data_IF_800231127448
#
_entry.id   IF_800231127448
#
_cell.length_a   1.000
_cell.length_b   1.000
_cell.length_c   1.000
_cell.angle_alpha   90.00
_cell.angle_beta   90.00
_cell.angle_gamma   90.00
#
_symmetry.space_group_name_H-M   'P 1'
#
loop_
_entity.id
_entity.type
_entity.pdbx_description
1 polymer ?
#
# COMPACT_ATOMS: atom_id res chain seq x y z
N UNK A 1 -5.87 9.52 -2.65
CA UNK A 1 -4.22 9.40 -2.82
C UNK A 1 -3.36 9.46 -1.30
N UNK A 2 -2.52 8.91 -1.14
CA UNK A 2 -1.76 8.39 0.19
C UNK A 2 -0.78 9.57 0.16
N UNK A 3 -0.12 10.44 1.04
CA UNK A 3 0.94 11.26 1.05
C UNK A 3 2.32 9.93 1.11
N UNK A 4 3.93 10.28 0.96
CA UNK A 4 4.71 9.75 1.59
C UNK A 4 5.09 9.61 3.12
N UNK A 5 5.45 8.76 3.63
CA UNK A 5 6.02 9.20 5.12
C UNK A 5 7.23 9.77 5.25
N UNK A 6 6.64 10.75 6.37
CA UNK A 6 7.06 11.66 6.60
C UNK A 6 8.22 11.28 8.09
N UNK A 7 9.06 12.16 8.30
CA UNK A 7 9.77 11.83 9.03
C UNK A 7 8.93 12.14 10.42
N UNK A 8 9.30 11.38 11.32
CA UNK A 8 8.19 10.94 12.40
C UNK A 8 6.79 10.87 12.22
N UNK A 9 6.32 9.98 11.07
CA UNK A 9 5.39 9.47 10.78
C UNK A 9 5.71 8.09 11.78
N UNK A 10 4.65 7.63 12.86
CA UNK A 10 4.77 6.84 13.19
C UNK A 10 4.12 5.58 12.50
N UNK A 11 4.57 4.10 12.11
CA UNK A 11 4.32 3.03 11.56
C UNK A 11 4.40 2.05 12.49
N UNK A 12 3.63 1.04 11.90
CA UNK A 12 3.33 -0.41 12.80
C UNK A 12 3.26 -1.13 11.23
N UNK A 13 4.52 -2.29 11.49
CA UNK A 13 5.15 -2.89 10.25
C UNK A 13 4.62 -4.50 10.85
N UNK A 14 3.65 -5.11 9.07
CA UNK A 14 3.09 -6.45 9.30
C UNK A 14 4.09 -6.98 8.61
N UNK A 15 4.05 -7.95 9.44
CA UNK A 15 4.95 -9.17 8.48
C UNK A 15 4.23 -10.60 8.61
N UNK A 16 3.71 -11.42 7.71
CA UNK A 16 2.99 -12.90 7.34
C UNK A 16 3.93 -13.68 6.99
N UNK A 17 4.01 -14.63 7.74
CA UNK A 17 4.59 -15.87 7.18
C UNK A 17 3.82 -16.92 7.20
N UNK A 18 4.31 -17.04 5.50
CA UNK A 18 3.72 -18.30 4.85
C UNK A 18 4.45 -19.44 4.85
N UNK A 19 5.06 -19.54 5.64
CA UNK A 19 6.25 -20.95 5.45
C UNK A 19 7.77 -20.69 5.14
N UNK A 20 7.64 -19.61 4.53
CA UNK A 20 8.86 -19.47 3.39
C UNK A 20 10.44 -18.61 3.69
N UNK A 21 11.22 -18.72 3.80
CA UNK A 21 12.21 -17.99 4.29
C UNK A 21 12.62 -17.34 5.47
N UNK A 22 13.41 -16.59 6.12
CA UNK A 22 14.24 -15.77 7.60
C UNK A 22 13.08 -14.99 7.71
N UNK A 23 12.14 -15.07 8.42
CA UNK A 23 11.15 -14.24 9.25
C UNK A 23 12.12 -12.69 9.59
N UNK A 24 13.15 -12.66 10.24
CA UNK A 24 14.29 -12.23 10.95
C UNK A 24 14.76 -11.05 9.79
N UNK A 25 15.06 -12.14 8.86
CA UNK A 25 15.76 -11.03 7.63
C UNK A 25 14.58 -10.37 7.40
N UNK A 26 13.58 -10.40 6.79
CA UNK A 26 12.55 -9.99 6.20
C UNK A 26 12.01 -8.61 7.27
N UNK A 27 11.56 -9.19 8.14
CA UNK A 27 11.91 -7.67 9.09
C UNK A 27 12.95 -6.83 9.76
N UNK A 28 14.29 -7.18 9.30
CA UNK A 28 15.30 -6.17 9.14
C UNK A 28 14.76 -5.18 8.04
N UNK A 29 14.65 -6.28 6.88
CA UNK A 29 14.77 -5.32 5.95
C UNK A 29 13.30 -3.80 6.05
N UNK A 30 12.14 -4.70 6.09
CA UNK A 30 11.16 -3.48 6.04
C UNK A 30 11.64 -2.53 7.17
N UNK A 31 12.24 -3.11 7.96
CA UNK A 31 12.72 -1.87 9.22
C UNK A 31 13.74 -0.86 8.65
N UNK A 32 14.76 -1.23 7.72
CA UNK A 32 15.18 -0.31 6.97
C UNK A 32 14.78 0.78 6.00
N UNK A 33 14.06 -0.12 5.56
CA UNK A 33 13.34 0.24 4.39
C UNK A 33 12.24 1.24 4.99
N UNK A 34 11.33 1.37 6.26
CA UNK A 34 10.63 2.07 6.30
C UNK A 34 11.32 3.48 7.09
N UNK A 35 12.80 3.05 7.54
CA UNK A 35 13.73 3.68 8.23
C UNK A 35 13.70 5.30 6.94
N UNK A 36 13.94 4.46 6.40
CA UNK A 36 14.68 4.76 4.90
C UNK A 36 13.76 5.70 4.04
N UNK A 37 12.40 5.76 4.69
CA UNK A 37 11.28 6.66 3.88
C UNK A 37 11.00 7.38 4.83
N UNK A 38 11.94 7.55 5.95
CA UNK A 38 11.41 8.68 6.77
C UNK A 38 10.46 8.58 8.36
N UNK A 39 10.07 6.97 7.90
CA UNK A 39 9.29 6.41 9.02
C UNK A 39 9.75 6.12 10.20
N UNK A 40 9.01 6.27 11.49
CA UNK A 40 9.75 5.48 12.60
C UNK A 40 9.03 4.27 13.56
N UNK A 41 9.39 3.37 13.64
CA UNK A 41 9.01 2.15 13.51
C UNK A 41 8.59 1.77 15.15
N UNK A 42 7.01 1.88 15.33
CA UNK A 42 6.76 1.78 16.79
C UNK A 42 6.36 0.39 17.48
N UNK A 43 5.99 -0.85 16.43
CA UNK A 43 5.83 -2.07 16.51
C UNK A 43 5.41 -2.80 15.64
N UNK A 44 5.59 -4.16 15.64
CA UNK A 44 5.70 -4.74 14.37
C UNK A 44 4.40 -6.27 15.00
N UNK A 45 3.75 -6.26 14.39
CA UNK A 45 2.83 -7.51 14.29
C UNK A 45 3.47 -8.66 13.11
N UNK A 46 3.45 -9.55 13.69
CA UNK A 46 3.58 -11.16 13.08
C UNK A 46 2.42 -12.08 13.05
N UNK A 47 2.36 -12.23 11.59
CA UNK A 47 0.99 -13.45 11.43
C UNK A 47 1.51 -14.59 10.48
N UNK A 48 0.76 -15.93 11.03
CA UNK A 48 1.24 -16.88 10.07
C UNK A 48 -0.50 -16.94 9.55
N UNK A 49 0.06 -17.74 8.07
CA UNK A 49 -1.03 -18.29 7.18
C UNK A 49 -0.59 -18.80 6.40
N UNK A 50 -1.29 -19.54 5.57
CA UNK A 50 -0.74 -20.77 4.48
C UNK A 50 -1.01 -19.78 3.17
N UNK A 51 -2.28 -18.85 3.07
CA UNK A 51 -2.55 -18.71 2.31
C UNK A 51 -2.78 -17.11 2.71
N UNK A 52 -2.90 -16.11 1.48
CA UNK A 52 -3.38 -14.71 1.75
C UNK A 52 -5.04 -14.61 1.81
N UNK A 53 -5.75 -14.14 2.88
CA UNK A 53 -7.36 -13.74 2.41
C UNK A 53 -7.42 -12.94 1.11
N UNK A 54 -8.57 -13.38 0.64
CA UNK A 54 -8.71 -12.61 -0.39
C UNK A 54 -9.38 -10.98 -0.56
N UNK A 55 -9.87 -11.04 0.88
CA UNK A 55 -10.09 -9.80 1.16
C UNK A 55 -9.64 -8.43 2.03
N UNK A 56 -8.96 -9.14 3.18
CA UNK A 56 -8.03 -8.67 4.12
C UNK A 56 -6.61 -8.93 4.17
N UNK A 57 -6.05 -10.04 3.47
CA UNK A 57 -4.85 -10.70 3.69
C UNK A 57 -4.33 -11.33 4.48
N UNK A 58 -4.69 -10.69 5.32
CA UNK A 58 -4.34 -11.54 6.87
C UNK A 58 -5.85 -11.88 7.94
N UNK A 59 -6.84 -11.76 7.16
CA UNK A 59 -8.31 -12.37 7.74
C UNK A 59 -8.86 -11.57 9.09
N UNK A 60 -9.95 -11.48 9.16
CA UNK A 60 -10.57 -10.30 10.07
C UNK A 60 -10.19 -10.31 11.23
N UNK A 61 -10.05 -11.34 11.88
CA UNK A 61 -9.07 -11.52 13.50
C UNK A 61 -8.27 -11.03 13.94
N UNK A 62 -7.38 -11.34 12.67
CA UNK A 62 -6.06 -10.52 13.00
C UNK A 62 -6.14 -8.87 12.83
N UNK A 63 -7.15 -8.53 11.59
CA UNK A 63 -7.05 -7.39 11.46
C UNK A 63 -7.99 -6.41 12.43
N UNK A 64 -8.46 -6.75 13.19
CA UNK A 64 -8.84 -6.47 14.38
C UNK A 64 -7.71 -5.98 15.36
N UNK A 65 -6.96 -6.97 15.71
CA UNK A 65 -5.62 -7.46 16.75
C UNK A 65 -4.64 -6.39 15.90
N UNK A 66 -4.60 -6.13 14.66
CA UNK A 66 -3.58 -5.06 13.92
C UNK A 66 -4.35 -3.30 14.53
N UNK A 67 -5.32 -3.38 14.25
CA UNK A 67 -6.41 -2.65 14.67
C UNK A 67 -6.04 -1.54 15.97
N UNK A 68 -6.36 -2.58 16.67
CA UNK A 68 -5.65 -2.49 18.19
C UNK A 68 -4.51 -1.83 18.18
N UNK A 69 -3.03 -3.32 18.25
CA UNK A 69 -1.88 -2.32 18.11
C UNK A 69 -1.63 -1.21 17.60
N UNK A 70 -2.21 -0.94 16.28
CA UNK A 70 -1.82 0.13 15.72
C UNK A 70 -2.49 1.77 16.67
N UNK A 71 -3.68 1.31 17.21
CA UNK A 71 -4.04 2.57 18.30
C UNK A 71 -3.54 2.48 19.49
N UNK A 72 -2.51 1.39 20.36
CA UNK A 72 -1.90 1.57 21.54
C UNK A 72 -0.67 1.85 21.53
N UNK A 73 -0.05 1.60 20.07
CA UNK A 73 1.15 2.51 20.04
C UNK A 73 1.18 3.52 19.01
N UNK A 74 -0.03 4.02 18.78
CA UNK A 74 -0.62 5.65 17.98
C UNK A 74 0.24 5.73 16.80
N UNK A 75 -0.15 4.72 16.22
CA UNK A 75 0.53 4.44 14.34
C UNK A 75 -0.28 5.27 13.99
N UNK A 76 0.20 5.71 12.51
CA UNK A 76 -0.24 6.60 12.05
C UNK A 76 -0.59 6.25 10.50
N UNK A 77 0.52 4.92 10.65
CA UNK A 77 0.37 4.02 9.46
C UNK A 77 0.76 2.54 9.30
N UNK A 78 0.25 1.60 8.60
CA UNK A 78 0.24 0.32 8.96
C UNK A 78 1.41 -0.24 7.53
N UNK A 79 2.41 -0.73 7.39
CA UNK A 79 3.66 -1.04 6.61
C UNK A 79 3.27 -2.36 6.35
N UNK A 80 2.63 -3.04 5.05
CA UNK A 80 2.85 -4.16 4.98
C UNK A 80 4.16 -4.50 4.50
N UNK A 81 4.84 -5.98 4.57
CA UNK A 81 6.30 -6.49 4.12
C UNK A 81 5.72 -7.32 3.01
N UNK A 82 4.61 -6.79 2.32
CA UNK A 82 3.81 -7.78 1.02
C UNK A 82 3.17 -7.18 -0.05
N UNK A 83 3.36 -7.59 -1.38
CA UNK A 83 2.45 -6.63 -2.36
C UNK A 83 0.98 -7.26 -2.03
N UNK A 84 0.24 -5.97 -1.80
CA UNK A 84 -1.56 -6.84 -1.73
C UNK A 84 -2.11 -5.80 -2.31
N UNK A 85 -2.96 -6.61 -2.81
CA UNK A 85 -4.54 -6.00 -4.00
C UNK A 85 -4.68 -4.31 -3.44
N UNK A 86 -5.43 -3.48 -4.84
CA UNK A 86 -6.03 -2.38 -4.51
C UNK A 86 -6.85 -2.92 -3.28
N UNK A 87 -8.22 -3.61 -3.79
CA UNK A 87 -9.48 -4.12 -2.82
C UNK A 87 -8.43 -4.49 -1.29
N UNK A 88 -7.39 -5.13 -1.20
CA UNK A 88 -7.26 -5.32 0.00
C UNK A 88 -6.97 -4.41 0.36
N UNK A 89 -6.15 -3.44 0.16
CA UNK A 89 -5.68 -2.48 0.87
C UNK A 89 -6.85 -1.41 1.17
N UNK A 90 -8.00 -1.35 0.16
CA UNK A 90 -9.13 -0.54 0.59
C UNK A 90 -9.97 -0.70 1.92
N UNK A 91 -10.18 -2.33 1.61
CA UNK A 91 -10.52 -3.05 3.05
C UNK A 91 -9.74 -2.71 4.50
N UNK A 92 -8.37 -2.92 4.30
CA UNK A 92 -7.56 -3.17 5.53
C UNK A 92 -7.86 -1.51 5.90
N UNK A 93 -7.51 -0.64 4.94
CA UNK A 93 -7.55 0.53 5.46
C UNK A 93 -8.92 1.32 6.21
N UNK A 94 -10.23 0.57 5.60
CA UNK A 94 -11.65 0.28 6.13
C UNK A 94 -11.35 0.17 7.82
N UNK A 95 -10.88 -1.01 8.16
CA UNK A 95 -11.06 -2.02 8.96
C UNK A 95 -9.90 -1.55 10.34
N UNK A 96 -8.64 -1.36 9.54
CA UNK A 96 -7.63 -0.89 10.49
C UNK A 96 -7.92 0.83 11.02
N UNK A 97 -8.64 1.19 10.20
CA UNK A 97 -8.97 3.04 10.51
C UNK A 97 -7.10 3.91 10.41
N UNK A 98 -6.82 3.21 9.13
CA UNK A 98 -5.44 4.06 9.65
C UNK A 98 -5.35 3.73 7.86
N UNK A 99 -3.86 4.94 7.38
CA UNK A 99 -3.42 4.40 6.30
C UNK A 99 -2.71 2.88 6.10
N UNK A 100 -2.87 2.71 5.01
CA UNK A 100 -2.15 0.78 4.64
C UNK A 100 -1.18 1.25 3.60
N UNK A 101 -0.08 1.20 3.63
CA UNK A 101 0.97 0.81 2.38
C UNK A 101 1.88 -0.65 2.15
N UNK A 102 1.87 -1.16 1.53
CA UNK A 102 2.47 -2.21 0.98
C UNK A 102 4.28 -1.43 0.18
N UNK A 103 4.97 -2.97 0.40
CA UNK A 103 6.21 -3.14 -0.01
C UNK A 103 6.28 -2.43 -0.68
N UNK A 104 5.69 -2.28 -2.28
CA UNK A 104 6.14 -1.76 -3.36
C UNK A 104 5.77 -0.29 -3.58
N UNK A 105 5.19 0.37 -2.79
CA UNK A 105 4.89 1.78 -2.52
C UNK A 105 6.07 2.38 -1.88
N UNK A 106 6.06 1.55 -0.68
CA UNK A 106 7.29 1.77 0.10
C UNK A 106 8.57 2.02 -0.61
N UNK A 107 8.78 1.38 -1.22
CA UNK A 107 10.07 0.69 -2.14
C UNK A 107 10.33 2.68 -3.29
N UNK A 108 8.81 2.32 -3.98
CA UNK A 108 9.04 3.78 -4.59
C UNK A 108 9.37 4.43 -4.02
N UNK A 109 8.57 5.21 -3.12
CA UNK A 109 8.85 6.11 -1.68
C UNK A 109 10.01 6.65 -1.61
N UNK A 110 10.94 5.23 -1.68
CA UNK A 110 12.12 5.74 -1.17
C UNK A 110 12.96 6.40 -2.30
N UNK A 111 12.65 5.58 -3.61
CA UNK A 111 13.38 5.99 -4.47
C UNK A 111 13.27 7.60 -5.03
N UNK A 112 12.03 7.88 -4.77
CA UNK A 112 11.13 9.19 -4.96
C UNK A 112 12.19 9.71 -4.71
N UNK A 113 12.11 10.00 -3.25
CA UNK A 113 13.40 10.65 -1.78
C UNK A 113 14.75 10.65 -2.33
N UNK A 114 15.01 9.64 -3.15
CA UNK A 114 16.76 9.72 -3.24
C UNK A 114 17.13 10.04 -4.82
N UNK A 115 15.94 10.09 -5.65
CA UNK A 115 16.07 10.68 -7.11
C UNK A 115 16.96 12.08 -6.58
N UNK A 116 18.28 12.47 -7.34
CA UNK A 116 18.69 13.24 -7.53
C UNK A 116 18.45 13.87 -8.65
N UNK A 117 18.68 13.85 -9.91
CA UNK A 117 18.85 14.07 -11.10
C UNK A 117 17.45 14.03 -11.59
N UNK A 118 16.87 15.39 -12.72
CA UNK A 118 15.89 15.73 -12.87
C UNK A 118 15.04 14.50 -13.84
N UNK A 119 16.09 13.35 -14.57
CA UNK A 119 15.77 12.44 -15.41
C UNK A 119 15.45 11.36 -14.63
N UNK A 120 15.95 10.89 -13.77
CA UNK A 120 16.10 10.12 -12.38
C UNK A 120 14.35 10.49 -11.79
N UNK A 121 14.38 11.65 -11.37
CA UNK A 121 13.16 11.62 -10.29
C UNK A 121 12.11 11.56 -11.68
N UNK A 122 11.93 12.09 -12.78
CA UNK A 122 10.81 11.80 -14.09
C UNK A 122 10.49 10.41 -14.16
N UNK A 123 11.79 9.45 -14.28
CA UNK A 123 11.72 7.71 -14.16
C UNK A 123 10.79 7.19 -13.18
N UNK A 124 11.32 7.82 -11.52
CA UNK A 124 10.63 7.27 -10.45
C UNK A 124 9.36 7.58 -10.43
N UNK A 125 9.20 9.28 -10.84
CA UNK A 125 7.12 9.79 -11.00
C UNK A 125 6.59 8.82 -11.71
N UNK A 126 7.21 8.86 -13.05
CA UNK A 126 6.09 7.90 -13.86
C UNK A 126 5.95 6.28 -12.99
N UNK A 127 7.06 5.59 -12.48
CA UNK A 127 6.71 4.55 -12.04
C UNK A 127 5.76 4.63 -11.02
N UNK A 128 5.59 5.57 -10.17
CA UNK A 128 4.88 5.84 -8.99
C UNK A 128 3.35 6.25 -9.45
N UNK A 129 3.32 7.00 -10.81
CA UNK A 129 1.94 7.02 -11.68
C UNK A 129 1.64 5.62 -12.30
N UNK A 130 2.32 5.07 -13.02
CA UNK A 130 2.00 3.93 -13.16
C UNK A 130 0.95 3.03 -11.91
N UNK A 131 2.07 2.76 -11.39
CA UNK A 131 1.37 2.11 -10.29
C UNK A 131 0.31 2.42 -9.41
N UNK A 132 -0.10 3.96 -9.33
CA UNK A 132 -1.60 4.69 -8.96
C UNK A 132 -2.59 4.17 -10.07
N UNK A 133 -1.97 4.20 -11.37
CA UNK A 133 -3.34 4.09 -12.22
C UNK A 133 -3.83 2.67 -12.23
N UNK A 134 -2.85 1.67 -11.97
CA UNK A 134 -3.47 0.38 -11.87
C UNK A 134 -4.31 0.11 -10.91
N UNK A 135 -4.16 0.60 -9.24
CA UNK A 135 -4.85 0.61 -8.62
C UNK A 135 -5.81 1.81 -8.69
N UNK A 136 -5.92 2.30 -9.97
CA UNK A 136 -6.97 3.50 -10.00
C UNK A 136 -8.13 2.72 -10.76
N UNK A 137 -7.69 1.57 -11.84
CA UNK A 137 -8.45 0.62 -12.81
C UNK A 137 -9.04 -0.43 -11.68
N UNK A 138 -8.13 -0.63 -11.21
CA UNK A 138 -9.12 -1.90 -10.43
C UNK A 138 -9.91 -1.73 -9.32
N UNK A 139 -9.79 -0.34 -9.37
CA UNK A 139 -10.74 0.64 -7.74
C UNK A 139 -12.09 0.77 -8.39
N UNK A 140 -11.84 1.61 -9.74
CA UNK A 140 -12.92 1.71 -10.99
C UNK A 140 -13.63 0.72 -11.00
N UNK A 141 -13.03 -0.55 -11.40
CA UNK A 141 -13.95 -1.74 -12.21
C UNK A 141 -14.69 -2.13 -11.39
N UNK A 142 -13.87 -2.49 -9.43
CA UNK A 142 -15.07 -2.84 -8.65
C UNK A 142 -16.42 -2.19 -8.52
N UNK A 143 -15.80 -0.59 -8.51
CA UNK A 143 -17.34 0.27 -8.16
C UNK A 143 -18.53 -0.06 -8.84
N UNK A 144 -18.03 0.11 -9.97
CA UNK A 144 -18.51 -0.55 -11.39
C UNK A 144 -19.38 -1.79 -11.72
N UNK A 145 -19.08 -2.88 -10.92
CA UNK A 145 -19.66 -3.71 -10.59
C UNK A 145 -20.44 -3.86 -9.30
N UNK A 146 -20.08 -3.13 -8.40
CA UNK A 146 -21.09 -2.76 -7.11
C UNK A 146 -22.32 -2.49 -7.34
N UNK A 147 -22.47 -1.50 -8.78
CA UNK A 147 -23.54 -0.78 -9.02
C UNK A 147 -24.33 -1.45 -10.08
N UNK A 148 -23.67 -2.46 -10.39
CA UNK A 148 -24.30 -3.43 -11.12
C UNK A 148 -24.01 -2.96 -12.86
N UNK A 149 -23.05 -2.01 -13.05
CA UNK A 149 -22.08 -2.46 -14.32
C UNK A 149 -22.85 -1.53 -15.01
N UNK A 150 -24.49 -1.51 -15.03
CA UNK A 150 -24.89 -0.84 -16.34
C UNK A 150 -24.89 0.48 -16.60
N UNK A 151 -24.44 0.96 -18.17
CA UNK A 151 -24.53 2.23 -18.57
C UNK A 151 -23.44 3.26 -17.69
N UNK A 152 -22.48 2.59 -16.94
CA UNK A 152 -21.91 3.54 -16.43
C UNK A 152 -20.30 4.09 -16.61
N UNK A 153 -20.27 3.34 -18.24
CA UNK A 153 -19.62 4.35 -19.46
C UNK A 153 -19.51 5.98 -19.37
N UNK A 154 -19.61 6.24 -18.14
CA UNK A 154 -19.64 7.88 -18.04
C UNK A 154 -18.58 8.92 -18.63
N UNK A 155 -18.74 9.80 -18.35
CA UNK A 155 -17.48 10.41 -18.39
C UNK A 155 -16.33 10.34 -17.64
N UNK A 156 -16.75 9.84 -16.37
CA UNK A 156 -15.25 9.06 -15.22
C UNK A 156 -14.97 8.70 -15.74
N UNK A 157 -15.31 6.68 -16.61
CA UNK A 157 -14.36 6.07 -16.96
C UNK A 157 -13.48 6.54 -17.78
N UNK A 158 -14.12 7.86 -18.89
CA UNK A 158 -13.13 8.10 -19.83
C UNK A 158 -12.37 8.79 -19.70
N UNK A 159 -12.73 9.95 -18.45
CA UNK A 159 -11.57 10.54 -17.47
C UNK A 159 -10.50 9.33 -16.70
N UNK A 160 -10.81 8.51 -16.65
CA UNK A 160 -10.29 7.59 -16.12
C UNK A 160 -8.77 7.15 -16.80
N UNK A 161 -9.34 6.73 -18.47
CA UNK A 161 -8.43 6.40 -19.57
C UNK A 161 -7.78 7.31 -20.15
N UNK A 162 -8.24 8.48 -20.10
CA UNK A 162 -7.50 9.31 -20.27
C UNK A 162 -6.66 10.24 -20.11
N UNK A 163 -6.39 10.07 -18.07
CA UNK A 163 -5.68 10.24 -17.18
C UNK A 163 -4.64 8.89 -17.04
N UNK A 164 -5.14 7.69 -17.85
CA UNK A 164 -3.85 6.80 -17.28
C UNK A 164 -2.96 7.35 -18.68
N UNK A 165 -3.31 7.69 -19.78
CA UNK A 165 -2.84 7.75 -20.95
C UNK A 165 -1.98 8.87 -20.80
N UNK A 166 -2.05 9.75 -20.09
CA UNK A 166 -1.33 11.19 -19.50
C UNK A 166 -0.13 10.62 -18.98
N UNK A 167 -0.63 9.25 -17.83
CA UNK A 167 0.46 9.19 -17.10
C UNK A 167 1.54 8.23 -17.60
N UNK A 168 1.21 7.82 -18.63
CA UNK A 168 2.09 6.80 -19.64
C UNK A 168 2.82 7.60 -20.19
N UNK A 169 2.44 8.12 -20.67
CA UNK A 169 3.47 9.55 -21.60
C UNK A 169 4.60 10.46 -20.97
N UNK A 170 4.03 11.13 -19.73
CA UNK A 170 4.85 11.34 -18.48
C UNK A 170 6.26 10.86 -18.25
#
# INVERSE_FOLDING_TARGET
>A
MFDRPSTGTRALLIQVDFGQGSIEERLSEIGLLASSAGASVVGVVQCRRQAPDPALYIGKGKADEIRMAAQLNEADIVIFNHDISAAQQRNLERVLERRVIDRSALILDIFALRAKSHEGKLQVELAQLQHLSTRLVRGWTHLERQKGGIGLRGPGEKQLETDRRLLGER
#
